data_IF_035215122109
#
_entry.id   IF_035215122109
#
_cell.length_a   1.000
_cell.length_b   1.000
_cell.length_c   1.000
_cell.angle_alpha   90.00
_cell.angle_beta   90.00
_cell.angle_gamma   90.00
#
_symmetry.space_group_name_H-M   'P 1'
#
loop_
_entity.id
_entity.type
_entity.pdbx_description
1 polymer ?
#
# COMPACT_ATOMS: atom_id res chain seq x y z
N UNK A 1 10.71 0.22 16.75
CA UNK A 1 9.37 0.37 16.74
C UNK A 1 8.64 -0.32 15.21
N UNK A 2 9.05 -0.31 13.99
CA UNK A 2 8.40 -0.64 12.65
C UNK A 2 8.44 -2.09 12.73
N UNK A 3 9.84 -3.02 13.37
CA UNK A 3 10.04 -4.20 13.43
C UNK A 3 8.62 -5.06 14.38
N UNK A 4 8.33 -4.07 15.59
CA UNK A 4 7.00 -4.35 16.82
C UNK A 4 6.00 -4.52 15.61
N UNK A 5 5.26 -3.58 15.03
CA UNK A 5 4.35 -3.84 14.07
C UNK A 5 4.27 -4.47 12.95
N UNK A 6 5.38 -4.60 12.36
CA UNK A 6 5.40 -5.84 11.35
C UNK A 6 4.83 -7.08 11.77
N UNK A 7 5.45 -7.28 13.42
CA UNK A 7 5.60 -8.95 13.99
C UNK A 7 3.75 -9.02 14.20
N UNK A 8 3.32 -7.66 15.23
CA UNK A 8 1.79 -7.89 15.35
C UNK A 8 1.13 -8.21 14.15
N UNK A 9 1.35 -7.31 13.07
CA UNK A 9 0.40 -7.17 11.42
C UNK A 9 0.73 -8.57 11.28
N UNK A 10 1.21 -9.54 11.11
CA UNK A 10 1.24 -10.73 10.52
C UNK A 10 1.07 -11.66 11.47
N UNK A 11 1.24 -11.55 12.82
CA UNK A 11 0.62 -12.42 13.41
C UNK A 11 -1.14 -12.31 13.82
N UNK A 12 -1.55 -11.29 13.64
CA UNK A 12 -3.08 -10.64 13.76
C UNK A 12 -3.85 -11.10 12.13
N UNK A 13 -2.60 -10.99 10.96
CA UNK A 13 -3.18 -11.81 9.67
C UNK A 13 -3.56 -12.97 9.64
N UNK A 14 -2.49 -13.89 10.22
CA UNK A 14 -2.63 -15.33 9.99
C UNK A 14 -4.00 -16.17 11.24
N UNK A 15 -4.43 -14.97 11.83
CA UNK A 15 -6.06 -15.53 12.92
C UNK A 15 -6.67 -14.98 12.21
N UNK A 16 -6.78 -14.11 11.31
CA UNK A 16 -8.38 -13.00 10.45
C UNK A 16 -8.65 -13.90 9.25
N UNK A 17 -7.68 -14.49 8.57
CA UNK A 17 -8.54 -15.33 7.67
C UNK A 17 -8.40 -16.94 8.38
N UNK A 18 -8.95 -17.86 7.38
CA UNK A 18 -9.52 -19.46 7.54
C UNK A 18 -8.06 -20.01 7.84
N UNK A 19 -7.79 -21.36 8.44
CA UNK A 19 -6.61 -21.89 8.28
C UNK A 19 -6.45 -22.86 7.01
N UNK A 20 -5.68 -23.11 6.78
CA UNK A 20 -5.39 -23.99 5.33
C UNK A 20 -6.17 -25.56 5.59
N UNK A 21 -6.56 -25.81 6.61
CA UNK A 21 -7.10 -27.11 6.99
C UNK A 21 -8.88 -27.01 6.43
N UNK A 22 -9.57 -25.79 6.68
CA UNK A 22 -10.76 -25.67 6.71
C UNK A 22 -11.41 -25.49 5.38
N UNK A 23 -11.95 -25.98 4.94
CA UNK A 23 -12.88 -25.86 3.54
C UNK A 23 -13.39 -24.84 2.99
N UNK A 24 -13.64 -24.98 1.69
CA UNK A 24 -12.29 -24.96 1.01
C UNK A 24 -10.85 -24.51 0.77
N UNK A 25 -9.96 -25.83 0.98
CA UNK A 25 -8.84 -26.23 1.23
C UNK A 25 -7.98 -25.60 0.48
N UNK A 26 -7.91 -25.25 -0.98
CA UNK A 26 -7.24 -24.55 -1.63
C UNK A 26 -7.52 -23.58 -2.16
N UNK A 27 -8.80 -22.58 -1.52
CA UNK A 27 -8.97 -21.34 -1.63
C UNK A 27 -8.29 -20.45 -0.36
N UNK A 28 -8.27 -21.16 0.71
CA UNK A 28 -8.07 -20.42 1.90
C UNK A 28 -6.17 -20.90 2.12
N UNK A 29 -5.89 -21.89 1.09
CA UNK A 29 -4.43 -22.16 0.81
C UNK A 29 -3.70 -20.85 0.08
N UNK A 30 -4.43 -20.55 -1.53
CA UNK A 30 -4.12 -19.29 -2.22
C UNK A 30 -4.31 -18.02 -1.42
N UNK A 31 -5.41 -17.78 -0.57
CA UNK A 31 -5.22 -16.30 0.35
C UNK A 31 -4.04 -16.74 1.35
N UNK A 32 -4.14 -17.37 1.84
CA UNK A 32 -2.33 -17.70 3.09
C UNK A 32 -1.17 -17.05 2.23
N UNK A 33 -1.10 -18.28 1.18
CA UNK A 33 -0.02 -17.86 0.59
C UNK A 33 0.39 -16.68 0.13
N UNK A 34 -0.67 -15.49 -0.13
CA UNK A 34 0.16 -14.49 -0.79
C UNK A 34 0.03 -13.37 0.44
N UNK A 35 -1.04 -13.44 1.25
CA UNK A 35 -1.21 -12.55 2.56
C UNK A 35 0.05 -12.64 3.11
N UNK A 36 0.19 -13.90 3.74
CA UNK A 36 1.33 -14.23 4.68
C UNK A 36 2.56 -14.09 4.13
N UNK A 37 2.81 -14.23 2.43
CA UNK A 37 4.22 -14.26 2.10
C UNK A 37 5.47 -13.68 2.79
N UNK A 38 5.21 -12.97 3.53
CA UNK A 38 6.22 -11.85 4.00
C UNK A 38 5.94 -10.57 3.32
N UNK A 39 7.11 -9.56 3.47
CA UNK A 39 7.15 -8.23 2.64
C UNK A 39 7.15 -7.16 3.87
N UNK A 40 7.38 -5.45 3.37
CA UNK A 40 7.89 -4.59 3.85
C UNK A 40 6.51 -4.12 4.89
N UNK A 41 5.51 -4.63 4.81
CA UNK A 41 3.86 -4.18 5.88
C UNK A 41 4.14 -2.71 5.65
N UNK A 42 4.55 -2.02 4.89
CA UNK A 42 4.24 0.06 5.07
C UNK A 42 3.49 0.65 5.38
N UNK A 43 2.00 0.32 4.52
CA UNK A 43 0.89 0.46 4.65
C UNK A 43 -0.12 0.34 6.01
N UNK A 44 0.33 -1.15 6.61
CA UNK A 44 -0.28 -1.50 7.79
C UNK A 44 0.37 -0.95 8.94
N UNK A 45 2.04 -0.47 9.23
CA UNK A 45 2.90 -0.07 9.64
C UNK A 45 2.54 1.30 9.70
N UNK A 46 2.13 2.04 8.86
CA UNK A 46 1.52 3.40 8.66
C UNK A 46 0.50 3.50 9.43
N UNK A 47 -0.84 2.33 9.39
CA UNK A 47 -1.52 2.56 10.13
C UNK A 47 -1.22 2.07 11.49
N UNK A 48 -0.74 1.89 12.03
CA UNK A 48 -0.52 1.44 13.36
C UNK A 48 0.32 2.62 13.92
N UNK A 49 1.47 3.12 13.20
CA UNK A 49 1.90 4.49 13.67
C UNK A 49 1.21 5.35 13.87
N UNK A 50 0.26 6.38 12.54
CA UNK A 50 -0.04 7.32 12.57
C UNK A 50 -1.77 6.93 14.05
N UNK A 51 -1.98 6.33 14.11
CA UNK A 51 -2.94 5.85 15.53
C UNK A 51 -2.51 5.74 16.86
N UNK A 52 -1.12 5.11 17.20
CA UNK A 52 -0.14 5.46 17.98
C UNK A 52 0.44 6.85 18.34
N UNK A 53 0.73 7.20 17.29
CA UNK A 53 1.14 9.13 17.25
C UNK A 53 0.03 9.87 17.95
N UNK A 54 -1.07 9.52 17.05
CA UNK A 54 -2.30 10.23 17.55
C UNK A 54 -3.52 9.92 18.86
N UNK A 55 -2.85 8.90 20.05
CA UNK A 55 -3.40 8.52 21.04
C UNK A 55 -4.75 7.31 21.00
N UNK A 56 -4.93 6.92 19.93
CA UNK A 56 -6.04 5.47 19.33
C UNK A 56 -5.56 4.50 19.90
N UNK A 57 -6.42 3.53 20.02
CA UNK A 57 -6.11 1.92 20.55
C UNK A 57 -5.56 1.51 19.76
N UNK A 58 -4.72 0.23 20.55
CA UNK A 58 -4.03 -0.48 19.58
C UNK A 58 -4.27 -1.68 18.57
N UNK A 59 -5.49 -2.14 19.50
CA UNK A 59 -6.22 -2.97 19.23
C UNK A 59 -7.08 -3.35 18.10
N UNK A 60 -8.33 -1.99 18.00
CA UNK A 60 -8.51 -1.59 17.16
C UNK A 60 -7.67 -0.69 15.53
N UNK A 61 -6.40 -0.16 16.03
CA UNK A 61 -5.58 -0.14 14.90
C UNK A 61 -5.27 -1.47 14.44
N UNK A 62 -4.81 -2.28 14.46
CA UNK A 62 -3.91 -3.42 14.44
C UNK A 62 -5.29 -3.99 13.35
N UNK A 63 -6.80 -4.22 13.37
CA UNK A 63 -7.81 -5.00 13.24
C UNK A 63 -7.80 -3.75 11.95
N UNK A 64 -7.86 -2.72 11.90
CA UNK A 64 -7.94 -1.43 10.87
C UNK A 64 -6.30 -1.86 9.71
N UNK A 65 -5.76 -1.85 10.24
CA UNK A 65 -4.28 -2.09 9.61
C UNK A 65 -4.27 -2.99 8.59
N UNK A 66 -4.61 -4.59 8.92
CA UNK A 66 -4.57 -6.04 8.96
C UNK A 66 -5.76 -5.91 7.56
N UNK A 67 -6.80 -4.89 7.67
CA UNK A 67 -7.72 -4.61 6.51
C UNK A 67 -7.06 -3.58 5.54
N UNK A 68 -6.55 -2.95 5.47
CA UNK A 68 -5.74 -2.82 4.68
C UNK A 68 -4.34 -3.60 3.83
N UNK A 69 -3.86 -4.02 4.58
CA UNK A 69 -2.86 -5.33 4.05
C UNK A 69 -3.68 -6.01 3.22
N UNK A 70 -5.23 -6.56 3.71
CA UNK A 70 -5.75 -8.18 2.85
C UNK A 70 -6.16 -7.12 1.55
N UNK A 71 -6.83 -5.74 1.55
CA UNK A 71 -6.58 -4.94 0.54
C UNK A 71 -5.30 -5.00 -0.25
N UNK A 72 -4.37 -4.27 -0.58
CA UNK A 72 -3.20 -4.87 -0.49
C UNK A 72 -2.73 -6.24 -1.10
N UNK A 73 -2.79 -7.21 -0.30
CA UNK A 73 -2.66 -8.57 -1.02
C UNK A 73 -3.93 -8.87 -1.85
N UNK A 74 -4.72 -8.74 -1.45
CA UNK A 74 -6.05 -8.63 -2.99
C UNK A 74 -5.83 -8.08 -4.22
N UNK A 75 -5.05 -7.23 -3.95
CA UNK A 75 -4.69 -5.97 -5.46
C UNK A 75 -3.52 -6.34 -6.18
N UNK A 76 -2.20 -7.12 -5.36
CA UNK A 76 -1.23 -7.82 -5.93
C UNK A 76 -1.58 -8.96 -6.48
N UNK A 77 -2.78 -9.70 -6.34
CA UNK A 77 -2.86 -10.73 -6.86
C UNK A 77 -3.44 -10.92 -7.88
N UNK A 78 -4.41 -9.84 -8.15
CA UNK A 78 -5.30 -9.18 -9.89
C UNK A 78 -4.15 -9.01 -10.46
N UNK A 79 -3.37 -7.85 -10.07
CA UNK A 79 -2.01 -7.48 -10.65
C UNK A 79 -1.10 -8.58 -11.43
N UNK A 80 -1.00 -9.38 -10.64
CA UNK A 80 0.02 -10.52 -11.00
C UNK A 80 -0.84 -11.34 -12.54
N UNK A 81 -2.02 -11.41 -12.70
CA UNK A 81 -2.43 -12.41 -13.46
C UNK A 81 -2.32 -12.34 -15.03
N UNK A 82 -2.30 -12.85 -15.89
CA UNK A 82 -2.23 -13.05 -17.19
C UNK A 82 -2.36 -11.85 -18.12
N UNK A 83 -3.52 -11.65 -17.64
CA UNK A 83 -4.45 -10.71 -18.05
C UNK A 83 -4.65 -9.00 -17.59
N UNK A 84 -3.08 -8.75 -16.73
CA UNK A 84 -3.06 -7.75 -16.38
C UNK A 84 -1.70 -7.45 -16.35
N UNK A 85 -0.68 -8.02 -15.35
CA UNK A 85 1.14 -7.42 -15.59
C UNK A 85 1.73 -8.88 -15.77
N UNK A 86 0.84 -9.60 -15.74
CA UNK A 86 1.12 -11.48 -16.18
C UNK A 86 2.77 -11.54 -15.28
N UNK A 87 2.74 -11.40 -14.54
CA UNK A 87 3.97 -11.60 -13.32
C UNK A 87 4.41 -13.13 -13.23
N UNK A 88 5.64 -13.46 -13.71
CA UNK A 88 5.99 -15.00 -13.00
C UNK A 88 6.45 -15.20 -11.63
N UNK A 89 6.79 -13.82 -10.68
CA UNK A 89 7.21 -14.07 -9.13
C UNK A 89 6.10 -12.97 -8.60
N UNK A 90 6.36 -13.00 -7.62
CA UNK A 90 5.93 -12.14 -6.44
C UNK A 90 6.60 -12.62 -4.86
N UNK A 91 7.63 -11.84 -4.52
CA UNK A 91 8.20 -11.95 -2.96
C UNK A 91 8.97 -12.97 -3.52
N UNK A 92 9.54 -13.23 -4.60
CA UNK A 92 10.52 -14.44 -4.17
C UNK A 92 10.17 -15.61 -4.98
N UNK A 93 8.75 -15.99 -5.03
CA UNK A 93 7.59 -16.95 -4.94
C UNK A 93 6.92 -16.81 -6.36
N UNK A 94 6.73 -18.16 -7.15
CA UNK A 94 5.64 -18.23 -8.06
C UNK A 94 4.04 -17.18 -7.66
N UNK A 95 3.68 -16.31 -8.69
CA UNK A 95 3.16 -15.43 -8.83
C UNK A 95 1.25 -16.42 -8.62
N UNK A 96 0.57 -16.17 -7.56
CA UNK A 96 -0.39 -16.51 -7.04
C UNK A 96 -1.33 -17.70 -8.12
N UNK A 97 -1.66 -17.01 -9.23
CA UNK A 97 -2.16 -17.94 -10.16
C UNK A 97 -1.29 -18.93 -11.23
N UNK A 98 -0.18 -19.34 -11.28
CA UNK A 98 1.12 -19.91 -11.17
C UNK A 98 0.90 -20.94 -9.92
N UNK A 99 0.63 -20.39 -8.92
CA UNK A 99 0.75 -21.45 -7.93
C UNK A 99 -0.60 -22.55 -7.94
N UNK A 100 -2.05 -21.59 -7.62
CA UNK A 100 -3.29 -22.28 -7.68
C UNK A 100 -4.26 -22.11 -9.13
N UNK A 101 -3.81 -22.10 -9.99
CA UNK A 101 -5.13 -21.32 -10.84
C UNK A 101 -4.92 -20.20 -10.94
N UNK A 102 -5.52 -19.56 -12.19
CA UNK A 102 -5.87 -18.29 -12.32
C UNK A 102 -7.66 -18.24 -11.62
N UNK A 103 -8.11 -19.28 -11.87
CA UNK A 103 -9.87 -19.26 -10.95
C UNK A 103 -9.39 -18.90 -9.52
N UNK A 104 -9.01 -19.49 -9.14
CA UNK A 104 -8.20 -20.06 -7.43
C UNK A 104 -7.85 -18.38 -6.90
N UNK A 105 -6.84 -17.96 -7.81
CA UNK A 105 -6.62 -16.64 -7.55
C UNK A 105 -7.20 -15.45 -7.58
N UNK A 106 -8.20 -15.18 -8.56
CA UNK A 106 -9.49 -14.25 -8.52
C UNK A 106 -10.53 -14.61 -7.39
N UNK A 107 -10.51 -15.83 -6.82
CA UNK A 107 -11.55 -15.82 -5.90
C UNK A 107 -10.83 -15.86 -4.83
N UNK A 108 -9.53 -16.01 -4.67
CA UNK A 108 -9.03 -15.69 -3.29
C UNK A 108 -8.54 -14.40 -3.29
N UNK A 109 -8.40 -13.38 -4.43
CA UNK A 109 -8.36 -12.18 -4.10
C UNK A 109 -9.74 -11.53 -3.67
N UNK A 110 -10.97 -11.80 -4.21
CA UNK A 110 -12.10 -11.46 -4.00
C UNK A 110 -12.05 -11.62 -2.69
N UNK A 111 -12.11 -12.88 -2.04
CA UNK A 111 -12.17 -12.94 -0.98
C UNK A 111 -11.77 -12.29 0.23
N UNK A 112 -10.06 -11.89 0.13
CA UNK A 112 -9.09 -10.88 1.03
C UNK A 112 -9.91 -9.44 1.06
N UNK A 113 -10.29 -9.43 -0.40
CA UNK A 113 -10.72 -7.92 -0.40
C UNK A 113 -12.55 -7.96 0.45
N UNK A 114 -13.07 -8.85 0.33
CA UNK A 114 -14.34 -9.05 1.20
C UNK A 114 -14.28 -8.68 2.57
N UNK A 115 -13.05 -9.81 2.92
CA UNK A 115 -12.69 -10.04 4.61
C UNK A 115 -12.15 -8.67 5.30
N UNK A 116 -11.29 -7.62 4.16
CA UNK A 116 -11.08 -6.79 4.98
C UNK A 116 -11.95 -5.52 5.48
N UNK A 117 -13.49 -5.71 4.71
CA UNK A 117 -14.53 -5.08 5.13
C UNK A 117 -15.15 -5.46 6.37
N UNK A 118 -15.14 -7.20 6.09
CA UNK A 118 -15.33 -7.63 7.20
C UNK A 118 -14.99 -7.24 8.56
N UNK A 119 -13.57 -7.50 8.51
CA UNK A 119 -12.53 -7.33 10.08
C UNK A 119 -12.95 -5.71 10.58
N UNK A 120 -12.91 -5.10 9.32
CA UNK A 120 -13.51 -3.66 10.64
C UNK A 120 -15.17 -3.53 10.76
N UNK A 121 -16.30 -4.01 10.05
CA UNK A 121 -16.93 -4.50 10.83
C UNK A 121 -17.52 -5.03 11.67
N UNK A 122 -16.50 -6.36 12.30
CA UNK A 122 -16.83 -6.93 13.18
C UNK A 122 -16.00 -6.30 14.27
N UNK A 123 -14.41 -5.06 13.86
CA UNK A 123 -14.31 -4.38 15.02
C UNK A 123 -15.04 -3.74 16.21
N UNK A 124 -15.58 -4.71 17.44
CA UNK A 124 -16.48 -4.17 18.37
C UNK A 124 -15.87 -3.16 19.29
N UNK A 125 -14.56 -2.91 19.34
CA UNK A 125 -13.92 -1.79 20.40
C UNK A 125 -13.99 -0.84 19.43
N UNK A 126 -14.71 -0.52 18.16
CA UNK A 126 -15.19 0.97 17.70
C UNK A 126 -16.61 1.29 17.38
N UNK A 127 -16.60 3.02 17.83
CA UNK A 127 -18.09 2.73 18.10
C UNK A 127 -18.48 2.78 16.40
N UNK A 128 -19.69 2.14 16.15
CA UNK A 128 -20.35 2.10 14.49
C UNK A 128 -20.33 3.10 13.44
N UNK A 129 -20.11 4.28 13.98
CA UNK A 129 -19.95 5.17 13.15
C UNK A 129 -18.88 5.53 12.73
N UNK A 130 -17.77 5.16 13.63
CA UNK A 130 -16.43 5.10 13.46
C UNK A 130 -16.17 4.00 12.13
N UNK A 131 -16.76 2.92 12.84
CA UNK A 131 -16.50 1.57 11.87
C UNK A 131 -16.90 1.82 10.23
N UNK A 132 -17.92 2.52 9.91
CA UNK A 132 -19.17 2.84 8.59
C UNK A 132 -17.96 4.09 8.10
N UNK A 133 -17.15 4.44 8.73
CA UNK A 133 -16.37 5.98 8.58
C UNK A 133 -14.98 5.20 7.54
N UNK A 134 -14.39 4.34 8.38
CA UNK A 134 -13.29 3.08 7.68
C UNK A 134 -14.10 2.38 6.54
N UNK A 135 -15.18 1.85 6.88
CA UNK A 135 -15.85 0.97 5.88
C UNK A 135 -15.53 2.04 4.60
N UNK A 136 -15.74 3.07 4.62
CA UNK A 136 -15.83 4.17 3.79
C UNK A 136 -14.64 4.88 2.85
N UNK A 137 -13.62 4.72 4.08
CA UNK A 137 -12.32 5.12 3.30
C UNK A 137 -11.70 4.38 2.63
N UNK A 138 -11.64 2.75 3.09
CA UNK A 138 -11.34 1.40 1.96
C UNK A 138 -12.32 1.50 1.09
N UNK A 139 -13.48 1.32 0.67
CA UNK A 139 -14.01 1.42 -0.21
C UNK A 139 -13.68 2.69 -1.28
N UNK A 140 -13.53 4.12 -0.81
CA UNK A 140 -13.54 4.94 -1.63
C UNK A 140 -11.89 4.74 -2.48
N UNK A 141 -10.72 3.71 -1.56
CA UNK A 141 -9.05 4.06 -1.89
C UNK A 141 -9.56 2.85 -3.21
N UNK A 142 -10.66 1.34 -2.52
CA UNK A 142 -10.57 0.24 -3.65
C UNK A 142 -11.29 0.86 -5.06
N UNK A 143 -12.16 1.68 -5.36
CA UNK A 143 -13.20 2.11 -5.83
C UNK A 143 -12.68 2.64 -7.02
N UNK A 144 -13.98 2.97 -8.28
CA UNK A 144 -13.69 3.60 -9.57
C UNK A 144 -12.90 4.63 -9.81
N UNK A 145 -12.59 5.25 -8.27
CA UNK A 145 -11.99 6.94 -8.25
C UNK A 145 -10.82 6.32 -7.16
N UNK A 146 -10.39 4.97 -6.99
CA UNK A 146 -9.14 4.60 -6.33
C UNK A 146 -8.01 3.59 -7.49
N UNK A 147 -7.74 2.63 -6.42
CA UNK A 147 -6.52 1.45 -6.81
C UNK A 147 -7.46 0.94 -8.18
N UNK A 148 -8.19 0.45 -8.76
CA UNK A 148 -9.26 0.09 -9.75
C UNK A 148 -9.22 1.19 -11.09
N UNK A 149 -9.62 2.46 -10.20
CA UNK A 149 -9.47 3.97 -11.66
C UNK A 149 -7.77 3.39 -11.77
N UNK A 150 -6.85 3.38 -10.96
CA UNK A 150 -5.46 3.74 -11.45
C UNK A 150 -5.05 2.62 -11.73
N UNK A 151 -5.48 0.85 -11.72
CA UNK A 151 -5.08 0.22 -12.61
C UNK A 151 -5.71 -0.20 -14.11
N UNK A 152 -6.79 0.65 -14.03
CA UNK A 152 -7.40 0.54 -15.47
C UNK A 152 -6.53 1.54 -16.45
N UNK A 153 -6.03 2.47 -15.84
CA UNK A 153 -5.28 3.78 -16.20
C UNK A 153 -4.26 3.23 -16.88
N UNK A 154 -3.57 2.75 -15.70
CA UNK A 154 -1.85 2.04 -16.32
C UNK A 154 -1.89 0.41 -17.23
N UNK A 155 -3.37 0.02 -17.02
CA UNK A 155 -3.45 -1.01 -18.21
C UNK A 155 -3.78 -0.45 -19.88
N UNK A 156 -4.51 1.15 -19.83
CA UNK A 156 -4.69 1.48 -20.94
C UNK A 156 -3.90 2.18 -21.58
N UNK A 157 -3.14 2.01 -23.21
CA UNK A 157 -1.73 3.12 -23.49
C UNK A 157 -2.19 4.71 -23.91
N UNK A 158 -3.88 4.62 -24.08
CA UNK A 158 -3.79 5.79 -24.33
C UNK A 158 -4.61 6.73 -22.76
N UNK A 159 -4.42 6.52 -21.94
CA UNK A 159 -3.94 7.20 -20.71
C UNK A 159 -2.40 7.61 -20.24
N UNK A 160 -1.52 6.81 -20.73
CA UNK A 160 -0.01 6.77 -20.94
C UNK A 160 0.63 7.62 -21.61
N UNK A 161 0.16 8.90 -21.81
CA UNK A 161 1.22 10.04 -23.13
C UNK A 161 2.42 10.31 -22.38
N UNK A 162 3.30 9.72 -23.05
CA UNK A 162 4.66 10.17 -22.55
C UNK A 162 5.12 12.09 -21.94
N UNK A 163 4.37 12.66 -22.37
CA UNK A 163 4.18 14.10 -22.28
C UNK A 163 3.21 14.49 -21.44
N UNK A 164 2.50 13.76 -20.66
CA UNK A 164 1.31 14.19 -19.28
C UNK A 164 1.52 13.79 -17.98
N UNK A 165 2.63 14.68 -17.81
CA UNK A 165 2.97 14.22 -16.40
C UNK A 165 1.78 14.69 -15.54
N UNK A 166 0.69 15.50 -15.82
CA UNK A 166 -0.40 15.98 -14.65
C UNK A 166 -1.22 14.02 -14.71
N UNK A 167 -1.53 13.76 -15.81
CA UNK A 167 -2.29 12.14 -15.67
C UNK A 167 -1.24 10.76 -15.23
N UNK A 168 0.05 11.10 -15.02
CA UNK A 168 1.21 10.09 -14.59
C UNK A 168 0.87 10.04 -13.29
N UNK A 169 0.66 11.88 -12.82
CA UNK A 169 0.70 11.68 -11.51
C UNK A 169 -0.61 11.22 -10.63
N UNK A 170 -2.20 11.85 -11.42
CA UNK A 170 -3.10 10.76 -11.10
C UNK A 170 -3.15 9.52 -11.05
N UNK A 171 -3.10 8.88 -11.82
CA UNK A 171 -2.60 7.16 -12.06
C UNK A 171 -1.89 7.06 -11.06
N UNK A 172 -0.55 7.28 -10.52
CA UNK A 172 -0.01 6.86 -9.24
C UNK A 172 -0.49 7.74 -8.32
N UNK A 173 -1.38 8.68 -7.87
CA UNK A 173 -2.16 8.74 -7.02
C UNK A 173 -3.28 8.05 -6.69
N UNK A 174 -4.24 7.33 -7.55
CA UNK A 174 -4.85 6.23 -7.85
C UNK A 174 -4.22 4.94 -7.48
N UNK A 175 -3.76 4.35 -8.22
CA UNK A 175 -2.99 3.26 -8.46
C UNK A 175 -2.17 2.80 -6.85
N UNK A 176 -1.20 3.93 -6.70
CA UNK A 176 -0.28 3.80 -5.28
C UNK A 176 -0.86 4.51 -4.32
N UNK A 177 -0.82 6.02 -3.99
CA UNK A 177 -1.11 6.85 -3.57
C UNK A 177 -2.83 6.43 -2.40
N UNK A 178 -3.49 5.86 -3.26
CA UNK A 178 -5.08 6.01 -2.54
C UNK A 178 -4.89 5.46 -1.39
N UNK A 179 -4.43 3.54 -1.55
CA UNK A 179 -4.01 3.09 -0.16
C UNK A 179 -3.37 3.12 1.05
N UNK A 180 -2.14 4.26 0.32
CA UNK A 180 -1.12 5.42 1.21
C UNK A 180 -2.07 6.11 1.78
N UNK A 181 -2.88 6.89 1.56
CA UNK A 181 -4.50 8.09 2.11
C UNK A 181 -4.93 7.20 3.15
N UNK A 182 -5.69 5.66 2.69
CA UNK A 182 -6.62 5.16 3.51
C UNK A 182 -5.84 4.50 4.62
N UNK A 183 -4.55 4.23 4.93
CA UNK A 183 -3.74 3.77 5.86
C UNK A 183 -3.63 4.59 6.93
N UNK A 184 -3.51 6.07 6.37
CA UNK A 184 -3.42 7.74 7.68
C UNK A 184 -4.53 7.68 7.96
N UNK A 185 -5.60 7.53 7.17
CA UNK A 185 -6.68 8.13 7.32
C UNK A 185 -7.35 6.92 8.12
N UNK A 186 -7.44 5.94 7.75
CA UNK A 186 -8.00 4.73 8.77
C UNK A 186 -6.96 4.72 10.30
N UNK A 187 -6.01 5.02 10.53
CA UNK A 187 -4.88 5.55 11.99
C UNK A 187 -5.71 6.68 12.63
N UNK A 188 -5.96 7.58 11.85
CA UNK A 188 -6.56 8.81 12.40
C UNK A 188 -8.02 8.70 12.83
N UNK A 189 -8.57 7.85 12.25
CA UNK A 189 -10.19 7.92 12.31
C UNK A 189 -10.31 7.00 13.56
N UNK A 190 -9.19 5.60 13.77
CA UNK A 190 -9.46 5.54 14.91
C UNK A 190 -9.00 6.01 15.98
N UNK A 191 -7.85 6.48 16.27
CA UNK A 191 -7.55 8.07 17.43
C UNK A 191 -8.47 9.17 17.75
N UNK A 192 -9.49 8.97 16.72
CA UNK A 192 -10.88 9.60 17.30
C UNK A 192 -10.72 11.04 16.93
N UNK A 193 -9.09 11.84 16.32
CA UNK A 193 -8.81 13.03 16.47
C UNK A 193 -9.73 13.99 15.64
N UNK A 194 -9.65 15.43 15.46
CA UNK A 194 -10.45 16.31 14.95
C UNK A 194 -10.09 16.19 13.21
N UNK A 195 -11.08 16.75 12.63
CA UNK A 195 -11.10 16.24 11.00
C UNK A 195 -10.24 17.23 10.27
N UNK A 196 -9.56 18.40 10.68
CA UNK A 196 -8.25 19.11 10.79
C UNK A 196 -6.68 18.30 10.71
N UNK A 197 -6.60 17.25 11.70
CA UNK A 197 -5.98 16.28 12.28
C UNK A 197 -5.83 15.10 10.65
N UNK A 198 -6.84 14.75 10.76
CA UNK A 198 -7.34 13.93 9.70
C UNK A 198 -6.90 14.49 8.10
N UNK A 199 -7.10 15.87 7.17
CA UNK A 199 -6.34 16.32 6.12
C UNK A 199 -4.92 16.68 6.71
N UNK A 200 -5.11 16.81 7.55
CA UNK A 200 -2.85 16.84 7.64
C UNK A 200 -2.05 15.48 7.27
N UNK A 201 -2.65 14.65 7.82
CA UNK A 201 -2.20 13.15 7.73
C UNK A 201 -2.64 13.06 5.98
N UNK A 202 -3.46 13.19 5.88
CA UNK A 202 -3.92 12.91 4.23
C UNK A 202 -3.24 13.57 3.19
N UNK A 203 -2.86 14.79 3.39
CA UNK A 203 -1.42 15.30 2.82
C UNK A 203 -0.25 15.11 2.85
N UNK A 204 -0.13 14.81 4.12
CA UNK A 204 1.14 13.51 4.17
C UNK A 204 1.36 12.46 3.21
N UNK A 205 0.25 11.74 3.42
CA UNK A 205 0.03 10.10 2.38
C UNK A 205 0.23 10.54 1.17
N UNK A 206 -0.63 11.71 0.88
CA UNK A 206 -0.45 11.84 -0.78
C UNK A 206 0.89 12.36 -1.53
N UNK A 207 1.75 13.11 -0.52
CA UNK A 207 3.03 13.45 -0.98
C UNK A 207 3.71 11.94 -0.62
N UNK A 208 3.86 11.45 0.23
CA UNK A 208 4.37 9.77 0.18
C UNK A 208 4.31 9.35 -0.25
N UNK A 209 2.98 8.54 -0.83
CA UNK A 209 2.83 7.59 -1.67
C UNK A 209 3.25 7.91 -3.20
N UNK A 210 3.33 9.20 -4.07
CA UNK A 210 4.11 9.90 -4.82
C UNK A 210 5.40 9.45 -4.23
N UNK A 211 6.16 9.88 -3.34
CA UNK A 211 7.12 10.08 -3.42
C UNK A 211 7.99 8.38 -3.58
N UNK A 212 7.18 7.85 -2.76
CA UNK A 212 7.43 5.71 -2.54
C UNK A 212 7.24 5.58 -3.97
N UNK A 213 6.13 5.86 -4.82
CA UNK A 213 6.54 5.25 -6.40
C UNK A 213 7.14 6.34 -7.31
N UNK A 214 7.79 7.48 -6.73
CA UNK A 214 9.10 8.14 -7.86
C UNK A 214 10.29 7.11 -7.71
N UNK A 215 10.13 6.75 -6.20
CA UNK A 215 11.46 5.87 -5.87
C UNK A 215 11.51 4.05 -6.52
N UNK A 216 10.22 3.54 -6.35
CA UNK A 216 10.25 2.51 -6.85
C UNK A 216 10.37 2.54 -8.81
N UNK A 217 10.18 3.39 -8.97
CA UNK A 217 10.29 3.78 -10.51
C UNK A 217 11.92 3.72 -11.12
N UNK A 218 12.80 4.50 -9.93
CA UNK A 218 14.03 5.02 -9.76
C UNK A 218 15.08 3.38 -9.57
N UNK A 219 14.40 2.73 -8.65
CA UNK A 219 15.04 1.15 -8.40
C UNK A 219 14.82 0.32 -9.73
N UNK A 220 13.42 0.05 -10.29
CA UNK A 220 13.05 -0.83 -10.90
C UNK A 220 14.51 -0.25 -12.18
N UNK A 221 14.56 0.79 -12.26
CA UNK A 221 15.34 1.27 -13.55
C UNK A 221 16.75 1.33 -13.19
N UNK A 222 17.44 1.33 -12.02
CA UNK A 222 18.84 1.12 -11.86
C UNK A 222 19.07 -0.50 -11.13
N UNK A 223 18.23 -1.46 -10.97
CA UNK A 223 18.20 -2.60 -10.12
C UNK A 223 18.33 -4.03 -11.40
N UNK A 224 19.02 -5.20 -10.78
CA UNK A 224 19.07 -6.10 -11.25
C UNK A 224 18.11 -7.31 -11.02
N UNK A 225 17.56 -8.32 -11.83
CA UNK A 225 16.55 -8.92 -11.01
C UNK A 225 16.93 -9.73 -9.86
N UNK A 226 18.29 -10.36 -9.85
CA UNK A 226 18.49 -10.47 -8.38
C UNK A 226 18.51 -9.93 -7.09
N UNK A 227 18.46 -8.54 -7.49
CA UNK A 227 18.84 -7.84 -6.13
C UNK A 227 17.04 -7.51 -5.95
N UNK A 228 16.01 -7.45 -6.43
CA UNK A 228 14.60 -6.46 -6.60
C UNK A 228 13.65 -7.88 -6.06
N UNK A 229 14.01 -9.00 -6.30
CA UNK A 229 13.15 -10.09 -6.16
C UNK A 229 11.94 -10.26 -6.66
N UNK A 230 11.59 -9.16 -8.11
CA UNK A 230 10.86 -9.31 -8.57
C UNK A 230 11.15 -9.38 -10.30
N UNK A 231 10.45 -9.97 -11.13
CA UNK A 231 10.54 -9.28 -12.60
C UNK A 231 10.96 -8.17 -12.67
N UNK A 232 12.55 -7.56 -13.13
CA UNK A 232 12.67 -6.65 -13.58
C UNK A 232 12.32 -6.21 -15.16
N UNK A 233 12.61 -4.80 -15.15
CA UNK A 233 12.25 -4.27 -16.41
C UNK A 233 10.75 -4.71 -17.24
N UNK A 234 9.58 -4.77 -16.25
CA UNK A 234 8.68 -4.56 -16.43
C UNK A 234 7.98 -3.42 -17.39
N UNK A 235 8.64 -2.56 -16.74
CA UNK A 235 8.36 -0.83 -17.09
C UNK A 235 8.97 -0.55 -18.42
N UNK A 236 10.18 -0.92 -18.96
CA UNK A 236 10.75 -0.56 -20.43
C UNK A 236 9.82 -0.40 -21.17
N UNK A 237 8.48 -0.35 -21.43
CA UNK A 237 8.08 0.15 -22.63
C UNK A 237 6.72 0.84 -21.77
N UNK A 238 6.85 0.95 -20.65
CA UNK A 238 6.35 1.94 -19.30
C UNK A 238 6.71 3.38 -19.65
N UNK A 239 5.13 4.08 -19.66
CA UNK A 239 6.00 5.63 -18.84
C UNK A 239 5.65 5.63 -17.78
N UNK A 240 7.30 6.20 -17.00
CA UNK A 240 7.32 6.37 -15.68
C UNK A 240 7.82 7.65 -15.68
N UNK A 241 7.85 8.03 -14.17
CA UNK A 241 8.76 9.62 -13.83
C UNK A 241 10.41 9.29 -14.18
N UNK A 242 10.64 8.23 -13.70
CA UNK A 242 12.03 8.42 -15.19
C UNK A 242 11.96 8.65 -16.61
N UNK A 243 11.36 7.35 -17.49
CA UNK A 243 10.73 7.74 -18.73
C UNK A 243 10.76 9.39 -18.77
N UNK A 244 9.62 9.82 -18.10
CA UNK A 244 9.43 11.75 -18.72
C UNK A 244 10.48 12.37 -18.22
N UNK A 245 11.19 12.50 -17.31
CA UNK A 245 12.18 13.67 -16.60
C UNK A 245 13.20 13.10 -16.70
N UNK A 246 13.43 12.46 -16.74
CA UNK A 246 15.14 11.51 -16.26
C UNK A 246 15.67 11.51 -14.94
N UNK A 247 16.60 10.37 -14.60
CA UNK A 247 16.72 10.08 -13.28
C UNK A 247 17.23 11.18 -12.23
N UNK A 248 18.03 12.11 -12.56
CA UNK A 248 17.79 12.85 -11.44
C UNK A 248 17.06 13.99 -11.19
N UNK A 249 16.27 14.83 -12.45
CA UNK A 249 14.93 15.40 -12.01
C UNK A 249 14.05 14.56 -11.19
N UNK A 250 13.58 13.32 -11.41
CA UNK A 250 12.99 12.37 -10.60
C UNK A 250 13.69 12.33 -9.52
N UNK A 251 14.62 12.14 -8.89
CA UNK A 251 15.00 12.09 -7.51
C UNK A 251 15.11 13.39 -7.23
N UNK A 252 15.27 14.52 -7.58
CA UNK A 252 14.76 15.54 -7.07
C UNK A 252 13.44 16.05 -6.31
N UNK A 253 12.56 15.93 -7.44
CA UNK A 253 10.84 15.38 -7.08
C UNK A 253 10.50 14.52 -5.91
N UNK A 254 10.75 13.45 -5.90
CA UNK A 254 10.73 12.24 -5.07
C UNK A 254 11.45 13.11 -3.96
N UNK A 255 12.07 14.14 -3.56
CA UNK A 255 12.98 14.78 -2.28
C UNK A 255 11.69 15.75 -1.71
N UNK A 256 11.56 16.53 -3.26
CA UNK A 256 10.60 17.70 -2.51
C UNK A 256 9.26 16.61 -2.53
N UNK A 257 8.93 16.07 -2.65
CA UNK A 257 7.60 15.43 -1.95
C UNK A 257 7.47 15.07 -0.25
N UNK A 258 8.55 14.51 -0.76
CA UNK A 258 9.02 14.13 0.83
C UNK A 258 8.95 15.20 2.05
N UNK A 259 9.79 16.24 1.63
CA UNK A 259 10.09 17.74 2.09
C UNK A 259 8.20 18.23 2.54
N UNK A 260 7.52 18.14 1.32
CA UNK A 260 5.70 18.74 1.23
C UNK A 260 4.81 17.70 2.15
N UNK A 261 5.26 16.20 2.15
CA UNK A 261 4.77 15.38 3.20
C UNK A 261 5.61 15.84 4.98
N UNK A 262 6.44 16.22 4.85
CA UNK A 262 6.85 16.05 6.35
C UNK A 262 6.28 17.57 6.79
N UNK A 263 6.13 18.52 5.92
CA UNK A 263 5.20 20.02 6.22
C UNK A 263 4.06 20.07 6.21
N UNK A 264 3.74 18.82 5.59
CA UNK A 264 1.94 18.39 6.18
C UNK A 264 1.47 18.34 7.25
N UNK A 265 2.82 18.05 8.48
CA UNK A 265 2.96 17.23 9.48
C UNK A 265 2.70 18.28 10.67
N UNK A 266 2.97 19.59 10.16
CA UNK A 266 3.13 21.25 11.19
C UNK A 266 2.62 21.05 12.17
N UNK A 267 0.92 21.07 11.76
CA UNK A 267 -0.39 21.49 12.81
C UNK A 267 -0.11 20.31 14.03
N UNK A 268 0.44 19.12 13.92
CA UNK A 268 0.47 18.25 14.54
C UNK A 268 1.57 18.59 15.91
N UNK A 269 2.25 18.99 15.48
CA UNK A 269 3.84 19.17 16.47
C UNK A 269 4.19 18.01 16.76
N UNK A 270 4.54 17.78 18.16
CA UNK A 270 5.31 16.68 18.40
C UNK A 270 4.80 15.19 18.47
N UNK A 271 3.67 15.38 17.63
CA UNK A 271 3.18 13.91 17.99
C UNK A 271 3.32 13.29 16.65
N UNK A 272 3.56 14.39 15.29
CA UNK A 272 4.39 13.99 13.92
C UNK A 272 5.68 13.10 14.05
N UNK A 273 6.69 13.09 14.83
CA UNK A 273 7.40 13.15 14.90
C UNK A 273 7.95 11.60 14.49
N UNK A 274 7.47 10.36 14.86
CA UNK A 274 7.61 9.31 14.48
C UNK A 274 7.16 8.91 13.13
N UNK A 275 6.16 9.77 12.26
CA UNK A 275 6.00 10.12 10.67
C UNK A 275 6.93 10.74 10.11
N UNK A 276 7.92 11.76 10.48
CA UNK A 276 8.45 12.40 9.74
C UNK A 276 9.78 11.75 10.33
N UNK A 277 10.26 11.04 10.80
CA UNK A 277 11.61 9.88 10.73
C UNK A 277 10.96 8.82 10.22
N UNK A 278 9.86 8.56 9.90
CA UNK A 278 9.39 7.26 8.81
C UNK A 278 9.44 7.86 7.21
N UNK A 279 9.39 9.34 7.24
CA UNK A 279 9.73 9.72 6.09
C UNK A 279 10.57 9.64 5.44
N UNK A 280 12.22 10.37 6.46
CA UNK A 280 12.99 10.63 5.82
C UNK A 280 13.70 8.87 5.70
N UNK A 281 13.00 8.28 6.27
CA UNK A 281 13.65 6.65 6.16
C UNK A 281 13.53 6.55 4.99
N UNK A 282 12.34 6.71 4.23
CA UNK A 282 11.89 6.77 3.02
C UNK A 282 13.09 6.68 1.64
N UNK A 283 13.89 8.31 2.38
CA UNK A 283 14.93 8.75 1.48
C UNK A 283 16.32 8.21 1.36
N UNK A 284 16.34 6.89 2.10
CA UNK A 284 17.31 5.75 2.88
C UNK A 284 18.96 6.84 2.56
N UNK A 285 19.82 6.70 3.29
CA UNK A 285 21.37 7.24 3.22
C UNK A 285 21.56 7.27 1.57
N UNK A 286 21.76 8.86 1.53
CA UNK A 286 22.53 9.69 0.14
C UNK A 286 23.65 8.59 -0.08
N UNK A 287 24.27 7.42 -0.17
CA UNK A 287 25.62 6.74 -0.62
C UNK A 287 24.92 5.60 -0.60
N UNK A 288 24.78 4.88 -1.97
CA UNK A 288 24.84 3.56 -2.84
C UNK A 288 24.49 2.49 -2.25
N UNK A 289 23.54 2.37 -1.09
CA UNK A 289 23.19 0.85 -0.44
C UNK A 289 21.60 1.26 -0.48
N UNK A 290 21.51 0.24 -1.42
CA UNK A 290 20.24 -0.39 -1.72
C UNK A 290 19.81 -0.67 -0.55
N UNK A 291 17.94 0.36 -0.64
CA UNK A 291 16.85 0.14 0.01
C UNK A 291 16.43 -1.14 1.15
N UNK A 292 17.30 -1.58 1.48
CA UNK A 292 17.25 -3.27 2.19
C UNK A 292 16.30 -2.38 3.47
N UNK A 293 14.67 -2.58 3.09
CA UNK A 293 13.63 -2.51 3.75
C UNK A 293 13.03 -3.71 4.19
#
# INVERSE_FOLDING_TARGET
MIDRYRRMVNDRLAVLVPEESTEPRELHRAMRYSLLAGGKRIRPVLTMLVAESLGGDEDAALNAACAIEMVHAASLILDDLPCMDDATLRRGRPANHLAFGEDTAILAATALLNRAFGVVAECESLAPEVRLRLISSLSNAVGSNGIIAGQYCDLHPEWRHEEDLPKLLSMYGQKTGALFVASVEVGARVAGVDESWVQAVRQFAIHLGLAFQIFDDLLDHLSTVQESGKDVRQDDDKTTFVTCMGSEPARAEATNRVDSATQALEPLGEAARPLVDLAHHFMGPSKGTALQF
#
